data_IF_392029802682
#
_entry.id   IF_392029802682
#
_cell.length_a   1.000
_cell.length_b   1.000
_cell.length_c   1.000
_cell.angle_alpha   90.00
_cell.angle_beta   90.00
_cell.angle_gamma   90.00
#
_symmetry.space_group_name_H-M   'P 1'
#
loop_
_entity.id
_entity.type
_entity.pdbx_description
1 polymer ?
#
# COMPACT_ATOMS: atom_id res chain seq x y z
N UNK A 1 -8.31 -39.36 -1.98
CA UNK A 1 -9.51 -38.59 -1.58
C UNK A 1 -9.24 -36.98 -1.81
N UNK A 2 -9.08 -36.49 -3.03
CA UNK A 2 -8.82 -35.04 -3.81
C UNK A 2 -9.53 -33.97 -3.56
N UNK A 3 -9.21 -33.03 -3.14
CA UNK A 3 -9.52 -31.50 -3.18
C UNK A 3 -8.95 -30.87 -3.99
N UNK A 4 -8.27 -30.71 -5.23
CA UNK A 4 -7.71 -29.69 -6.20
C UNK A 4 -8.28 -28.39 -5.34
N UNK A 5 -7.74 -27.82 -4.52
CA UNK A 5 -8.06 -26.22 -4.22
C UNK A 5 -6.42 -25.54 -4.94
N UNK A 6 -6.40 -25.76 -6.49
CA UNK A 6 -5.46 -24.85 -7.03
C UNK A 6 -6.15 -23.06 -6.53
N UNK A 7 -5.71 -22.81 -5.40
CA UNK A 7 -6.02 -21.44 -5.21
C UNK A 7 -4.68 -20.55 -6.01
N UNK A 8 -4.84 -19.98 -6.94
CA UNK A 8 -3.91 -19.53 -7.88
C UNK A 8 -3.40 -18.31 -7.13
N UNK A 9 -2.72 -18.76 -6.76
CA UNK A 9 -1.91 -17.41 -5.57
C UNK A 9 -1.50 -16.42 -6.95
N UNK A 10 -2.20 -15.01 -6.28
CA UNK A 10 -2.01 -13.70 -7.24
C UNK A 10 -0.31 -14.34 -7.12
N UNK A 11 0.10 -13.81 -8.78
CA UNK A 11 1.61 -13.83 -8.84
C UNK A 11 2.15 -12.74 -8.21
N UNK A 12 3.94 -12.84 -8.47
CA UNK A 12 4.56 -11.95 -7.80
C UNK A 12 3.81 -11.07 -8.20
N UNK A 13 3.85 -9.88 -7.07
CA UNK A 13 3.77 -8.61 -6.70
C UNK A 13 4.33 -7.47 -7.71
N UNK A 14 5.97 -7.39 -8.16
CA UNK A 14 6.72 -7.28 -9.16
C UNK A 14 5.81 -7.41 -10.84
N UNK A 15 5.08 -8.85 -10.92
CA UNK A 15 4.38 -9.10 -11.99
C UNK A 15 2.88 -8.65 -11.96
N UNK A 16 2.54 -8.55 -10.70
CA UNK A 16 0.89 -8.78 -10.86
C UNK A 16 0.51 -7.08 -10.16
N UNK A 17 -0.58 -7.10 -10.20
CA UNK A 17 -1.92 -6.19 -9.85
C UNK A 17 -1.25 -5.33 -8.87
N UNK A 18 -0.56 -5.48 -7.92
CA UNK A 18 -0.15 -4.54 -6.91
C UNK A 18 1.40 -3.59 -7.19
N UNK A 19 2.26 -4.14 -8.47
CA UNK A 19 2.89 -3.49 -9.28
C UNK A 19 3.66 -2.21 -9.05
N UNK A 20 1.99 -1.52 -8.88
CA UNK A 20 2.60 0.42 -9.03
C UNK A 20 3.01 0.58 -7.07
N UNK A 21 2.09 -0.36 -5.84
CA UNK A 21 2.32 0.64 -5.23
C UNK A 21 3.98 -0.54 -4.83
N UNK A 22 3.77 -1.91 -5.09
CA UNK A 22 5.27 -2.76 -4.87
C UNK A 22 6.67 -1.48 -5.04
N UNK A 23 6.20 -1.43 -6.37
CA UNK A 23 7.89 -0.70 -7.13
C UNK A 23 7.84 0.90 -6.47
N UNK A 24 6.80 1.54 -6.18
CA UNK A 24 7.09 2.73 -5.28
C UNK A 24 7.67 2.47 -3.96
N UNK A 25 6.87 1.15 -2.81
CA UNK A 25 8.10 1.26 -1.47
C UNK A 25 9.30 0.27 -2.01
N UNK A 26 9.61 -0.15 -3.11
CA UNK A 26 11.29 -1.01 -3.39
C UNK A 26 12.05 0.55 -3.33
N UNK A 27 11.69 1.82 -4.25
CA UNK A 27 12.01 2.86 -4.43
C UNK A 27 12.68 3.30 -2.91
N UNK A 28 11.15 3.57 -2.09
CA UNK A 28 11.33 4.10 -0.86
C UNK A 28 12.66 3.77 -0.13
N UNK A 29 11.91 2.05 -0.17
CA UNK A 29 13.27 1.37 0.83
C UNK A 29 14.57 1.08 0.10
N UNK A 30 14.77 1.36 -0.71
CA UNK A 30 16.02 1.29 -1.74
C UNK A 30 16.94 3.04 -0.86
N UNK A 31 15.94 4.06 -1.04
CA UNK A 31 16.55 5.35 -0.15
C UNK A 31 16.71 5.29 0.87
N UNK A 32 15.81 4.94 1.93
CA UNK A 32 16.25 4.07 3.33
C UNK A 32 17.74 3.66 3.20
N UNK A 33 17.80 2.42 2.57
CA UNK A 33 18.95 2.20 2.89
C UNK A 33 20.14 2.49 2.36
N UNK A 34 20.14 3.30 1.00
CA UNK A 34 20.90 4.03 1.02
C UNK A 34 21.67 5.48 1.77
N UNK A 35 20.37 5.97 2.14
CA UNK A 35 20.52 7.34 3.45
C UNK A 35 21.40 6.73 4.43
N UNK A 36 20.35 4.93 5.08
CA UNK A 36 21.41 4.67 6.11
C UNK A 36 22.89 4.34 5.88
N UNK A 37 23.16 3.96 4.72
CA UNK A 37 24.76 3.76 5.18
C UNK A 37 25.55 5.23 5.12
N UNK A 38 25.09 6.23 4.91
CA UNK A 38 25.98 7.24 4.92
C UNK A 38 25.38 8.09 6.37
N UNK A 39 24.91 7.17 7.19
CA UNK A 39 24.73 7.64 8.21
C UNK A 39 23.43 8.36 9.14
N UNK A 40 22.36 8.42 7.70
CA UNK A 40 20.98 8.98 7.74
C UNK A 40 19.81 8.39 8.11
N UNK A 41 18.87 8.67 8.29
CA UNK A 41 17.74 7.68 8.56
C UNK A 41 16.42 8.73 7.25
N UNK A 42 16.18 7.88 6.90
CA UNK A 42 14.93 8.31 5.98
C UNK A 42 13.42 8.45 6.22
N UNK A 43 12.85 8.91 6.09
CA UNK A 43 11.30 9.02 6.36
C UNK A 43 10.54 9.68 5.38
N UNK A 44 9.64 8.96 5.35
CA UNK A 44 8.50 8.89 3.83
C UNK A 44 7.44 10.00 4.26
N UNK A 45 7.28 11.25 3.75
CA UNK A 45 6.18 12.08 4.41
C UNK A 45 5.09 12.31 3.24
N UNK A 46 5.43 12.03 1.98
CA UNK A 46 4.58 11.68 0.69
C UNK A 46 5.34 11.08 -0.66
N UNK A 47 4.63 9.66 -0.99
CA UNK A 47 4.59 9.29 -1.48
C UNK A 47 3.84 8.89 -2.33
N UNK A 48 3.65 8.18 -3.32
CA UNK A 48 3.01 8.39 -5.05
C UNK A 48 3.17 8.00 -5.97
N UNK A 49 2.04 7.59 -7.05
CA UNK A 49 2.54 6.88 -8.09
C UNK A 49 1.31 7.93 -8.82
N UNK A 50 1.95 8.33 -10.21
CA UNK A 50 1.05 9.29 -11.11
C UNK A 50 1.12 8.93 -12.75
N UNK A 51 0.74 8.44 -12.99
CA UNK A 51 0.78 7.99 -14.52
C UNK A 51 1.80 7.11 -14.49
N UNK A 52 3.12 7.30 -15.32
CA UNK A 52 4.58 6.11 -15.20
C UNK A 52 5.34 6.81 -14.53
N UNK A 53 5.21 7.63 -13.12
CA UNK A 53 6.40 7.90 -12.52
C UNK A 53 5.97 7.80 -10.80
N UNK A 54 7.15 7.51 -10.12
CA UNK A 54 6.76 6.84 -9.07
C UNK A 54 7.80 8.71 -8.38
N UNK A 55 6.72 9.42 -7.34
CA UNK A 55 7.43 10.23 -6.61
C UNK A 55 7.31 10.45 -4.84
N UNK A 56 8.90 10.43 -4.34
CA UNK A 56 8.60 10.27 -2.96
C UNK A 56 9.42 11.56 -2.77
N UNK A 57 8.48 12.30 -1.29
CA UNK A 57 9.23 13.31 -0.76
C UNK A 57 9.61 12.56 0.85
N UNK A 58 10.67 13.14 1.21
CA UNK A 58 10.92 12.25 3.07
C UNK A 58 11.97 13.33 3.26
N UNK A 59 11.95 13.33 4.65
CA UNK A 59 12.61 14.14 5.63
C UNK A 59 14.25 13.20 5.71
N UNK A 60 15.40 13.60 5.96
CA UNK A 60 16.46 13.20 6.30
C UNK A 60 17.19 13.58 7.60
N UNK A 61 16.84 12.61 8.50
CA UNK A 61 17.79 12.68 9.94
C UNK A 61 19.02 12.10 9.89
N UNK A 62 20.19 12.88 10.51
CA UNK A 62 21.48 12.64 10.70
C UNK A 62 21.83 11.92 11.81
N UNK A 63 22.24 11.02 12.18
CA UNK A 63 22.48 9.62 13.25
C UNK A 63 22.12 7.93 13.14
N UNK A 64 22.72 7.77 13.78
CA UNK A 64 22.63 6.19 13.75
C UNK A 64 21.24 5.58 14.50
N UNK A 65 20.82 6.45 15.15
CA UNK A 65 19.27 5.78 15.72
C UNK A 65 18.90 6.06 14.79
N UNK A 66 18.55 7.14 13.68
CA UNK A 66 17.74 7.37 12.85
C UNK A 66 17.72 6.82 11.83
N UNK A 67 18.96 5.84 11.43
CA UNK A 67 19.40 4.86 10.55
C UNK A 67 18.68 3.98 10.80
N UNK A 68 19.03 3.37 11.89
CA UNK A 68 18.07 2.06 12.67
C UNK A 68 17.03 2.24 12.31
N UNK A 69 15.85 3.15 12.93
CA UNK A 69 14.70 3.36 13.12
C UNK A 69 14.13 3.20 11.34
N UNK A 70 14.98 4.32 10.45
CA UNK A 70 14.63 4.30 9.09
C UNK A 70 14.77 2.15 8.60
N UNK A 71 15.51 1.82 8.64
CA UNK A 71 15.62 0.69 8.47
C UNK A 71 14.73 -0.44 9.11
N UNK A 72 14.05 -0.01 10.03
CA UNK A 72 13.19 -1.09 10.56
C UNK A 72 11.76 -1.33 10.02
N UNK A 73 12.21 -0.22 9.42
CA UNK A 73 10.42 0.25 8.15
C UNK A 73 11.25 -0.16 6.93
N UNK A 74 12.09 -0.90 7.09
CA UNK A 74 12.68 -1.86 5.55
C UNK A 74 12.28 -3.87 5.28
N UNK A 75 11.31 -4.11 4.74
CA UNK A 75 10.78 -5.19 5.03
C UNK A 75 10.81 -6.00 3.79
N UNK A 76 10.27 -7.19 4.01
CA UNK A 76 9.39 -8.33 2.73
C UNK A 76 8.35 -7.97 2.82
N UNK A 77 7.15 -8.37 1.38
CA UNK A 77 5.38 -8.36 1.41
C UNK A 77 5.95 -10.40 0.99
N UNK A 78 4.72 -10.74 1.86
CA UNK A 78 4.66 -12.35 1.35
C UNK A 78 3.12 -12.42 1.19
N UNK A 79 3.00 -13.86 0.79
CA UNK A 79 1.31 -13.94 1.00
C UNK A 79 1.06 -15.52 2.30
N UNK A 80 0.13 -14.97 2.77
CA UNK A 80 -0.56 -15.36 3.42
C UNK A 80 -1.72 -15.36 3.88
N UNK A 81 -2.77 -16.16 3.55
CA UNK A 81 -3.94 -15.62 3.28
C UNK A 81 -4.22 -14.19 2.90
N UNK A 82 -3.91 -13.51 1.93
CA UNK A 82 -3.98 -12.36 2.11
C UNK A 82 -2.06 -11.59 1.80
N UNK A 83 -1.55 -10.43 1.57
CA UNK A 83 -1.13 -9.50 1.65
C UNK A 83 -0.21 -8.86 2.99
N UNK A 84 1.32 -9.56 3.76
CA UNK A 84 1.71 -9.74 4.64
C UNK A 84 2.86 -8.61 4.39
N UNK A 85 3.16 -8.43 5.35
CA UNK A 85 4.73 -7.55 5.67
C UNK A 85 5.32 -7.89 7.02
N UNK A 86 6.66 -8.72 6.39
CA UNK A 86 7.77 -8.75 7.52
C UNK A 86 8.87 -8.00 8.07
N UNK A 87 9.40 -7.12 9.19
CA UNK A 87 10.51 -6.63 9.05
C UNK A 87 11.73 -7.30 8.67
N UNK A 88 12.76 -7.14 8.11
CA UNK A 88 14.12 -7.61 7.48
C UNK A 88 14.54 -8.42 7.87
N UNK A 89 14.85 -8.50 9.36
CA UNK A 89 15.57 -9.22 10.21
C UNK A 89 14.69 -10.03 10.31
N UNK A 90 13.42 -10.37 10.49
CA UNK A 90 12.93 -11.59 11.05
C UNK A 90 12.06 -12.30 9.92
N UNK A 91 12.04 -12.78 8.99
CA UNK A 91 11.70 -13.14 7.64
C UNK A 91 11.89 -14.53 7.42
N UNK A 92 11.68 -15.52 7.41
CA UNK A 92 12.30 -16.73 7.87
C UNK A 92 11.81 -17.85 6.26
N UNK A 93 10.72 -16.97 5.19
CA UNK A 93 9.71 -17.38 4.41
C UNK A 93 10.16 -17.31 3.38
N UNK A 94 9.70 -17.64 1.69
CA UNK A 94 10.13 -16.77 0.47
C UNK A 94 9.44 -15.97 0.53
N UNK A 95 9.92 -14.62 0.22
CA UNK A 95 8.89 -13.44 0.04
C UNK A 95 8.53 -13.48 -1.58
N UNK A 96 7.51 -12.49 -1.66
CA UNK A 96 6.95 -11.85 -2.91
C UNK A 96 7.57 -10.85 -3.41
N UNK A 97 8.10 -10.23 -2.79
CA UNK A 97 8.81 -8.79 -3.06
C UNK A 97 9.74 -8.33 -1.96
N UNK A 98 11.06 -7.43 -2.20
CA UNK A 98 12.05 -6.95 -1.35
C UNK A 98 12.93 -6.78 -1.34
N UNK A 99 14.23 -5.97 -0.92
CA UNK A 99 13.88 -5.85 0.23
C UNK A 99 12.98 -4.22 0.33
N UNK A 100 12.09 -3.86 0.89
CA UNK A 100 11.35 -2.40 0.30
C UNK A 100 10.48 -1.91 1.18
N UNK A 101 9.80 -0.54 1.58
CA UNK A 101 9.65 0.12 2.92
C UNK A 101 8.09 -0.59 2.79
N UNK A 102 7.86 -1.16 4.44
CA UNK A 102 6.72 -1.60 4.88
C UNK A 102 6.00 -0.76 5.54
N UNK A 103 6.54 0.47 6.06
CA UNK A 103 5.60 1.56 6.85
C UNK A 103 4.85 2.44 5.94
N UNK A 104 4.84 3.28 6.58
CA UNK A 104 3.71 4.46 6.37
C UNK A 104 4.21 5.12 5.17
N UNK A 105 3.62 5.29 3.78
CA UNK A 105 3.81 6.16 2.70
C UNK A 105 3.38 7.52 2.94
N UNK A 106 2.38 8.20 3.93
CA UNK A 106 2.21 9.34 3.92
C UNK A 106 2.37 9.78 5.71
N UNK A 107 2.79 10.94 5.87
CA UNK A 107 2.44 11.88 7.36
C UNK A 107 1.79 12.72 7.11
N UNK A 108 0.64 12.18 8.25
CA UNK A 108 -0.49 12.25 7.87
C UNK A 108 -0.76 14.22 8.60
N UNK A 109 0.31 14.75 9.25
CA UNK A 109 0.59 15.95 9.87
C UNK A 109 1.17 17.07 8.19
N UNK A 110 1.72 16.37 7.45
CA UNK A 110 2.35 16.93 5.85
C UNK A 110 1.29 16.67 5.24
N UNK A 111 0.09 15.56 5.11
CA UNK A 111 -0.95 15.92 4.59
C UNK A 111 -2.33 16.58 4.93
N UNK A 112 -2.31 17.14 6.23
CA UNK A 112 -3.22 17.95 6.51
C UNK A 112 -2.78 19.52 6.10
N UNK A 113 -1.06 19.65 6.23
CA UNK A 113 -1.12 20.98 5.59
C UNK A 113 -0.80 20.91 4.16
N UNK A 114 -0.56 20.42 3.52
CA UNK A 114 -0.67 20.29 2.03
C UNK A 114 -2.63 20.32 2.22
N UNK A 115 -3.97 20.06 2.22
CA UNK A 115 -4.78 19.91 2.15
C UNK A 115 -5.41 21.68 2.36
N UNK A 116 -4.68 22.33 3.45
CA UNK A 116 -4.88 23.49 4.15
C UNK A 116 -4.41 24.43 3.07
N UNK A 117 -3.42 24.21 2.41
CA UNK A 117 -3.02 24.65 1.28
C UNK A 117 -3.51 25.11 -0.17
N UNK A 118 -4.44 23.72 -0.12
CA UNK A 118 -5.16 23.41 -1.11
C UNK A 118 -6.45 24.05 -1.48
N UNK A 119 -6.96 24.42 0.25
CA UNK A 119 -8.32 24.49 -0.02
C UNK A 119 -8.18 26.19 -0.12
N UNK A 120 -7.12 26.80 0.40
CA UNK A 120 -7.02 28.65 0.31
C UNK A 120 -6.41 28.91 -1.37
N UNK A 121 -5.78 28.01 -1.77
CA UNK A 121 -4.71 28.86 -3.04
C UNK A 121 -6.01 28.80 -4.02
N UNK A 122 -5.87 29.24 -5.29
CA UNK A 122 -6.34 29.57 -6.50
C UNK A 122 -5.57 28.33 -7.69
N UNK A 123 -5.85 27.12 -7.81
CA UNK A 123 -5.31 25.99 -8.31
C UNK A 123 -6.07 25.27 -9.86
N UNK A 124 -5.47 25.41 -10.43
CA UNK A 124 -6.11 24.74 -11.98
C UNK A 124 -7.13 23.74 -11.49
N UNK A 125 -6.63 23.12 -10.73
CA UNK A 125 -6.98 21.44 -10.81
C UNK A 125 -6.81 20.90 -9.14
N UNK A 126 -7.65 21.90 -8.47
CA UNK A 126 -7.98 21.80 -7.18
C UNK A 126 -8.92 20.54 -6.92
N UNK A 127 -9.92 20.46 -7.66
CA UNK A 127 -10.58 19.26 -7.18
C UNK A 127 -10.12 17.86 -7.72
N UNK A 128 -9.19 17.67 -8.57
CA UNK A 128 -8.29 16.54 -8.73
C UNK A 128 -7.61 16.12 -7.41
N UNK A 129 -6.91 17.48 -7.18
CA UNK A 129 -5.96 17.55 -6.15
C UNK A 129 -6.95 17.08 -4.76
N UNK A 130 -7.79 17.72 -4.72
CA UNK A 130 -8.58 17.31 -3.28
C UNK A 130 -8.97 15.58 -3.41
N UNK A 131 -9.48 15.20 -4.65
CA UNK A 131 -9.70 13.73 -4.37
C UNK A 131 -8.69 12.84 -4.22
N UNK A 132 -7.62 13.65 -4.78
CA UNK A 132 -6.00 12.40 -4.49
C UNK A 132 -5.84 12.54 -3.07
N UNK A 133 -5.69 13.88 -2.37
CA UNK A 133 -5.70 13.96 -0.86
C UNK A 133 -6.05 12.57 -0.09
N UNK A 134 -7.77 12.46 0.12
CA UNK A 134 -8.73 11.72 -0.05
C UNK A 134 -8.22 10.10 0.23
N UNK A 135 -7.58 9.91 -1.24
CA UNK A 135 -7.59 8.82 -0.90
C UNK A 135 -5.31 8.70 -0.60
N UNK A 136 -5.20 9.73 -0.19
CA UNK A 136 -3.89 9.49 0.65
C UNK A 136 -3.69 9.37 2.18
N UNK A 137 -5.25 10.45 2.62
CA UNK A 137 -5.60 10.12 3.92
C UNK A 137 -6.04 8.86 4.10
N UNK A 138 -6.78 8.47 3.84
CA UNK A 138 -7.89 6.99 3.76
C UNK A 138 -6.09 5.64 3.53
N UNK A 139 -5.60 5.95 2.97
CA UNK A 139 -3.82 4.71 2.54
C UNK A 139 -2.74 5.22 3.79
N UNK A 140 -2.97 6.07 4.41
CA UNK A 140 -2.06 6.68 5.68
C UNK A 140 -2.46 5.72 6.88
N UNK A 141 -3.64 5.16 6.80
CA UNK A 141 -4.07 4.38 7.58
C UNK A 141 -4.38 2.73 7.70
N UNK A 142 -3.67 2.32 6.13
CA UNK A 142 -4.21 0.72 5.55
C UNK A 142 -2.95 -0.02 5.27
N UNK A 143 -3.00 -1.23 5.60
CA UNK A 143 -2.04 -2.12 4.82
C UNK A 143 -1.18 -1.83 3.74
N UNK A 144 0.13 -2.33 3.88
CA UNK A 144 0.87 -2.09 2.24
C UNK A 144 -0.45 -3.18 1.13
N UNK A 145 -0.05 -2.55 0.02
CA UNK A 145 -1.11 -3.47 -1.00
C UNK A 145 -2.17 -3.16 -1.03
N UNK A 146 -2.41 -3.45 -2.08
CA UNK A 146 -3.96 -3.84 -2.46
C UNK A 146 -4.40 -4.52 -3.16
N UNK A 147 -5.80 -4.84 -3.49
CA UNK A 147 -6.90 -5.61 -4.28
C UNK A 147 -7.62 -5.16 -5.26
N UNK A 148 -7.62 -5.51 -6.13
CA UNK A 148 -8.06 -4.69 -7.84
C UNK A 148 -9.65 -6.08 -7.22
N UNK A 149 -11.03 -4.98 -7.28
CA UNK A 149 -12.05 -5.96 -7.11
C UNK A 149 -12.43 -6.45 -8.22
N UNK A 150 -12.76 -6.12 -9.97
CA UNK A 150 -12.46 -6.67 -10.93
C UNK A 150 -11.81 -7.88 -11.44
N UNK A 151 -10.48 -8.15 -10.40
CA UNK A 151 -9.57 -9.18 -10.48
C UNK A 151 -9.92 -9.75 -9.81
N UNK A 152 -10.86 -9.55 -8.61
CA UNK A 152 -11.20 -10.96 -7.46
C UNK A 152 -12.47 -11.83 -8.51
N UNK A 153 -13.45 -10.50 -8.97
CA UNK A 153 -14.72 -11.18 -9.56
C UNK A 153 -14.27 -11.86 -10.77
N UNK A 154 -13.11 -12.48 -11.16
CA UNK A 154 -12.60 -12.43 -12.58
C UNK A 154 -12.27 -14.30 -12.08
N UNK A 155 -11.41 -14.30 -10.73
CA UNK A 155 -10.90 -15.12 -10.43
C UNK A 155 -12.34 -16.19 -9.59
N UNK A 156 -13.28 -15.33 -9.02
CA UNK A 156 -15.04 -16.12 -8.34
C UNK A 156 -15.14 -16.41 -9.49
N UNK A 157 -15.43 -15.88 -10.90
CA UNK A 157 -15.85 -15.97 -12.01
C UNK A 157 -17.76 -15.43 -11.68
N UNK A 158 -17.87 -14.09 -11.00
CA UNK A 158 -18.89 -13.45 -10.73
C UNK A 158 -18.89 -12.02 -10.85
N UNK A 159 -20.00 -11.19 -10.75
CA UNK A 159 -20.14 -10.10 -11.13
C UNK A 159 -19.20 -9.10 -10.07
N UNK A 160 -18.50 -8.05 -10.45
CA UNK A 160 -18.14 -7.58 -9.78
C UNK A 160 -18.96 -6.58 -8.61
N UNK A 161 -18.90 -6.51 -7.13
CA UNK A 161 -19.60 -5.92 -6.36
C UNK A 161 -19.49 -4.35 -6.08
N UNK A 162 -20.16 -3.89 -5.65
CA UNK A 162 -19.90 -1.98 -5.60
C UNK A 162 -19.00 -1.92 -4.60
N UNK A 163 -18.02 -1.15 -5.06
CA UNK A 163 -16.76 -0.75 -3.93
C UNK A 163 -17.27 -0.17 -2.57
N UNK A 164 -18.38 0.36 -2.70
CA UNK A 164 -18.97 0.84 -1.47
C UNK A 164 -19.44 -0.19 -0.39
N UNK A 165 -20.07 -1.55 -1.16
CA UNK A 165 -20.58 -2.74 -0.59
C UNK A 165 -19.31 -3.27 -0.12
N UNK A 166 -18.33 -3.55 -0.77
CA UNK A 166 -16.86 -4.68 -0.44
C UNK A 166 -16.76 -3.58 1.06
N UNK A 167 -16.39 -2.32 1.08
CA UNK A 167 -15.73 -1.49 1.91
C UNK A 167 -16.75 -1.40 3.46
N UNK A 168 -17.89 -1.05 2.87
CA UNK A 168 -18.63 -1.46 4.06
C UNK A 168 -18.75 -2.68 4.67
N UNK A 169 -19.30 -3.83 4.08
CA UNK A 169 -19.04 -5.61 4.62
C UNK A 169 -17.42 -5.79 5.35
N UNK A 170 -16.54 -5.04 5.34
CA UNK A 170 -15.05 -5.83 5.70
C UNK A 170 -15.09 -4.80 7.07
N UNK A 171 -15.64 -3.82 7.10
CA UNK A 171 -15.45 -2.54 8.07
C UNK A 171 -16.62 -3.08 8.98
N UNK A 172 -17.61 -3.60 8.65
CA UNK A 172 -18.62 -4.15 9.60
C UNK A 172 -18.63 -5.27 10.08
N UNK A 173 -17.16 -6.41 9.51
CA UNK A 173 -16.53 -7.27 10.29
C UNK A 173 -15.14 -6.98 10.74
N UNK A 174 -15.26 -5.58 11.56
CA UNK A 174 -14.29 -5.38 12.03
C UNK A 174 -12.62 -5.06 11.50
N UNK A 175 -12.69 -5.41 9.87
CA UNK A 175 -11.28 -4.87 9.28
C UNK A 175 -11.16 -3.45 8.74
N UNK A 176 -10.09 -3.31 8.86
CA UNK A 176 -9.63 -1.64 7.76
C UNK A 176 -9.68 -2.09 6.80
N UNK A 177 -10.33 -1.54 5.82
CA UNK A 177 -10.34 -1.16 4.41
C UNK A 177 -10.75 0.28 4.39
N UNK A 178 -10.21 0.40 3.00
CA UNK A 178 -10.41 1.65 2.49
C UNK A 178 -10.07 1.53 0.90
N UNK A 179 -10.18 3.04 0.33
CA UNK A 179 -9.68 2.93 -1.34
C UNK A 179 -8.20 3.44 -1.57
N UNK A 180 -7.78 3.19 -2.80
CA UNK A 180 -6.56 3.65 -2.88
C UNK A 180 -6.60 4.32 -4.34
N UNK A 181 -5.22 5.69 -4.51
CA UNK A 181 -5.47 5.89 -5.66
C UNK A 181 -4.52 5.14 -6.96
N UNK A 182 -3.78 4.18 -6.64
CA UNK A 182 -2.65 3.55 -7.29
C UNK A 182 -4.28 2.85 -8.54
N UNK A 183 -5.85 2.44 -8.49
CA UNK A 183 -6.89 2.65 -9.55
C UNK A 183 -8.07 2.45 -9.18
N UNK A 184 -9.28 2.87 -9.52
CA UNK A 184 -10.89 2.97 -9.54
C UNK A 184 -11.33 2.33 -8.77
N UNK A 185 -11.00 0.64 -9.44
CA UNK A 185 -11.33 -0.44 -8.71
C UNK A 185 -10.55 -0.73 -7.17
N UNK A 186 -9.59 -0.02 -6.70
CA UNK A 186 -8.45 -1.12 -6.00
C UNK A 186 -9.26 -0.51 -4.81
N UNK A 187 -8.34 -1.76 -3.46
CA UNK A 187 -8.85 -1.14 -2.27
C UNK A 187 -7.90 -1.85 -1.27
N UNK A 188 -7.51 -1.77 -0.33
CA UNK A 188 -6.59 -2.19 0.65
C UNK A 188 -7.65 -2.11 1.79
N UNK A 189 -6.88 -3.66 2.46
CA UNK A 189 -7.65 -4.16 3.87
C UNK A 189 -6.44 -5.23 4.56
N UNK A 190 -6.84 -5.29 5.93
CA UNK A 190 -6.06 -6.17 6.43
C UNK A 190 -6.84 -7.69 6.40
N UNK A 191 -8.13 -7.62 5.73
CA UNK A 191 -8.79 -9.08 5.70
C UNK A 191 -8.42 -10.10 5.27
N UNK A 192 -7.96 -11.32 5.60
CA UNK A 192 -8.13 -12.42 5.13
C UNK A 192 -8.80 -12.93 3.56
N UNK A 193 -7.80 -13.04 2.61
CA UNK A 193 -8.32 -13.65 1.62
C UNK A 193 -9.54 -14.69 1.37
N UNK A 194 -9.58 -15.07 2.08
CA UNK A 194 -10.65 -16.17 2.14
C UNK A 194 -11.91 -14.85 2.66
N UNK A 195 -11.65 -14.24 3.87
CA UNK A 195 -12.88 -13.42 4.17
C UNK A 195 -13.24 -12.35 2.78
N UNK A 196 -12.42 -11.77 1.80
CA UNK A 196 -12.31 -10.93 0.60
C UNK A 196 -12.95 -11.73 -0.45
N UNK A 197 -12.22 -12.79 -0.76
CA UNK A 197 -13.37 -13.56 -2.08
C UNK A 197 -14.59 -14.20 -1.77
N UNK A 198 -14.96 -14.06 -0.25
CA UNK A 198 -16.60 -14.24 0.34
C UNK A 198 -17.36 -13.29 -0.29
N UNK A 199 -17.11 -12.11 -0.46
CA UNK A 199 -18.26 -10.71 -0.67
C UNK A 199 -18.63 -11.07 -2.10
N UNK A 200 -17.30 -11.59 -2.90
CA UNK A 200 -17.84 -12.46 -4.34
C UNK A 200 -18.57 -13.57 -4.48
N UNK A 201 -19.17 -14.14 -3.88
CA UNK A 201 -19.99 -15.07 -4.49
C UNK A 201 -19.08 -16.49 -3.59
#
# INVERSE_FOLDING_TARGET
>A
MEAHLHTKIPGNPAEGRASKEAGLRILTGYIARQAAGEGYGFTPLLAYTRSHFFRVYGMMKRGVKAAEESLSHVGWIYWDDGWRTSPFQHFLGEPRAGPLWIGPLHDEAVLYDIQQEVETRKLKKKEELMKLLQYFHEEAHLPPLYYESSSIAKECRTSQPKMATILAELKDRGYEAGTCHFSPDAFKTDAPYEIITSLFG
#
